data_IF_409864590081
#
_entry.id   IF_409864590081
#
_cell.length_a   1.000
_cell.length_b   1.000
_cell.length_c   1.000
_cell.angle_alpha   90.00
_cell.angle_beta   90.00
_cell.angle_gamma   90.00
#
_symmetry.space_group_name_H-M   'P 1'
#
loop_
_entity.id
_entity.type
_entity.pdbx_description
1 polymer ?
#
# COMPACT_ATOMS: atom_id res chain seq x y z
N UNK A 1 -18.74 -10.95 16.01
CA UNK A 1 -18.46 -10.63 15.48
C UNK A 1 -18.92 -10.59 14.04
N UNK A 2 -19.81 -9.73 13.39
CA UNK A 2 -20.83 -10.18 11.91
C UNK A 2 -20.00 -11.01 10.87
N UNK A 3 -19.04 -10.07 10.24
CA UNK A 3 -18.05 -10.61 9.57
C UNK A 3 -17.54 -11.95 9.80
N UNK A 4 -16.61 -12.36 10.43
CA UNK A 4 -16.56 -14.35 10.58
C UNK A 4 -18.07 -15.19 9.74
N UNK A 5 -18.87 -15.00 10.47
CA UNK A 5 -20.29 -15.36 10.00
C UNK A 5 -20.52 -15.04 8.54
N UNK A 6 -20.34 -13.69 7.82
CA UNK A 6 -20.59 -13.61 6.86
C UNK A 6 -19.25 -14.51 5.64
N UNK A 7 -17.77 -14.58 6.14
CA UNK A 7 -16.82 -15.16 5.52
C UNK A 7 -17.48 -16.73 5.47
N UNK A 8 -17.72 -17.29 6.76
CA UNK A 8 -18.15 -18.79 6.69
C UNK A 8 -19.19 -19.71 5.75
N UNK A 9 -20.34 -18.12 5.89
CA UNK A 9 -21.56 -18.35 4.42
C UNK A 9 -20.98 -18.12 3.77
N UNK A 10 -20.08 -17.77 2.97
CA UNK A 10 -19.38 -17.31 1.44
C UNK A 10 -18.69 -17.76 0.96
N UNK A 11 -18.89 -19.32 0.28
CA UNK A 11 -17.71 -20.18 -0.11
C UNK A 11 -16.66 -18.85 -1.14
N UNK A 12 -17.52 -18.27 -2.24
CA UNK A 12 -16.61 -17.27 -3.07
C UNK A 12 -15.43 -16.46 -2.51
N UNK A 13 -16.29 -16.09 -0.92
CA UNK A 13 -15.14 -15.31 -0.40
C UNK A 13 -13.89 -15.41 0.16
N UNK A 14 -13.74 -16.88 0.41
CA UNK A 14 -12.65 -18.05 0.93
C UNK A 14 -11.63 -18.31 -0.41
N UNK A 15 -12.51 -18.42 -1.24
CA UNK A 15 -11.60 -18.35 -2.53
C UNK A 15 -10.98 -16.76 -3.01
N UNK A 16 -11.32 -15.87 -3.13
CA UNK A 16 -10.70 -14.47 -3.29
C UNK A 16 -9.44 -13.86 -2.39
N UNK A 17 -9.79 -14.57 -0.90
CA UNK A 17 -8.51 -14.68 0.37
C UNK A 17 -7.47 -15.25 -0.65
N UNK A 18 -7.80 -16.44 -0.64
CA UNK A 18 -6.14 -17.80 -1.51
C UNK A 18 -5.73 -16.75 -2.38
N UNK A 19 -5.94 -15.85 -2.97
CA UNK A 19 -5.49 -15.48 -4.20
C UNK A 19 -4.79 -14.35 -3.37
N UNK A 20 -5.17 -13.82 -2.09
CA UNK A 20 -4.32 -12.33 -1.46
C UNK A 20 -3.19 -13.48 -0.84
N UNK A 21 -3.34 -14.52 -0.64
CA UNK A 21 -2.77 -15.39 -0.31
C UNK A 21 -0.67 -15.94 -0.93
N UNK A 22 -1.56 -15.67 -2.33
CA UNK A 22 -0.53 -16.27 -3.37
C UNK A 22 0.52 -15.31 -4.07
N UNK A 23 1.67 -15.54 -3.67
CA UNK A 23 2.65 -14.39 -4.06
C UNK A 23 2.96 -13.92 -5.29
N UNK A 24 2.33 -15.31 -6.33
CA UNK A 24 2.43 -15.50 -7.60
C UNK A 24 0.74 -14.95 -8.42
N UNK A 25 0.14 -14.06 -7.61
CA UNK A 25 -0.88 -13.47 -7.97
C UNK A 25 -0.62 -12.45 -8.78
N UNK A 26 -1.13 -12.37 -10.45
CA UNK A 26 -0.73 -11.04 -10.63
C UNK A 26 -1.66 -9.95 -10.29
N UNK A 27 -1.85 -8.49 -10.46
CA UNK A 27 -2.10 -7.30 -10.34
C UNK A 27 -4.21 -7.65 -10.72
N UNK A 28 -4.01 -8.29 -11.86
CA UNK A 28 -5.35 -8.05 -12.31
C UNK A 28 -6.24 -9.08 -11.07
N UNK A 29 -5.52 -10.72 -10.84
CA UNK A 29 -6.58 -11.48 -10.32
C UNK A 29 -6.58 -10.95 -8.83
N UNK A 30 -6.10 -9.94 -8.06
CA UNK A 30 -5.66 -9.43 -7.13
C UNK A 30 -7.37 -8.49 -6.92
N UNK A 31 -7.21 -7.31 -7.88
CA UNK A 31 -8.37 -6.75 -8.04
C UNK A 31 -9.59 -7.45 -8.65
N UNK A 32 -9.49 -8.57 -9.00
CA UNK A 32 -10.44 -9.33 -9.61
C UNK A 32 -11.35 -9.58 -8.55
N UNK A 33 -10.71 -10.66 -7.52
CA UNK A 33 -10.85 -10.74 -6.41
C UNK A 33 -11.24 -10.05 -5.08
N UNK A 34 -10.32 -8.98 -5.00
CA UNK A 34 -10.82 -7.61 -4.28
C UNK A 34 -11.92 -7.22 -4.70
N UNK A 35 -12.62 -6.93 -6.21
CA UNK A 35 -13.88 -6.27 -6.28
C UNK A 35 -14.96 -7.42 -5.78
N UNK A 36 -14.86 -8.40 -6.48
CA UNK A 36 -15.58 -10.03 -6.02
C UNK A 36 -16.01 -9.53 -4.56
N UNK A 37 -15.00 -9.55 -3.67
CA UNK A 37 -14.89 -9.58 -2.13
C UNK A 37 -16.18 -8.29 -1.74
N UNK A 38 -15.79 -6.96 -2.18
CA UNK A 38 -16.02 -6.39 -2.01
C UNK A 38 -17.31 -6.40 -2.28
N UNK A 39 -18.04 -6.63 -3.22
CA UNK A 39 -19.47 -6.44 -4.18
C UNK A 39 -20.11 -7.76 -2.79
N UNK A 40 -19.31 -9.14 -2.27
CA UNK A 40 -19.95 -9.76 -1.42
C UNK A 40 -20.22 -9.39 -0.32
N UNK A 41 -19.53 -8.48 0.29
CA UNK A 41 -19.53 -7.75 1.62
C UNK A 41 -20.82 -6.66 1.23
N UNK A 42 -21.13 -5.90 0.17
CA UNK A 42 -21.87 -4.61 0.07
C UNK A 42 -23.92 -5.16 -0.42
N UNK A 43 -23.05 -6.72 -1.08
CA UNK A 43 -24.59 -6.91 -1.84
C UNK A 43 -25.09 -8.83 -1.49
N UNK A 44 -23.91 -8.99 -0.54
CA UNK A 44 -23.73 -10.84 0.05
C UNK A 44 -23.77 -11.79 -1.58
N UNK A 45 -23.48 -10.62 -2.75
CA UNK A 45 -23.52 -11.62 -3.88
C UNK A 45 -22.22 -11.21 -4.86
N UNK A 46 -21.37 -11.74 -5.28
CA UNK A 46 -19.67 -11.45 -6.43
C UNK A 46 -20.10 -11.03 -7.20
N UNK A 47 -20.99 -11.21 -8.19
CA UNK A 47 -21.19 -11.29 -9.43
C UNK A 47 -21.71 -10.06 -9.98
N UNK A 48 -22.19 -8.92 -8.90
CA UNK A 48 -22.34 -7.71 -9.44
C UNK A 48 -21.21 -6.67 -9.86
N UNK A 49 -20.99 -5.85 -10.48
CA UNK A 49 -20.33 -4.78 -11.06
C UNK A 49 -20.28 -4.00 -10.14
N UNK A 50 -19.05 -3.59 -9.06
CA UNK A 50 -18.83 -2.37 -8.23
C UNK A 50 -19.49 -1.37 -8.80
N UNK A 51 -19.39 -0.53 -9.81
CA UNK A 51 -20.03 0.41 -10.11
C UNK A 51 -21.35 0.25 -10.20
N UNK A 52 -22.61 -0.36 -10.90
CA UNK A 52 -23.70 -0.64 -10.62
C UNK A 52 -24.01 -1.01 -9.34
N UNK A 53 -23.36 -1.94 -8.47
CA UNK A 53 -23.74 -1.85 -7.58
C UNK A 53 -23.93 -0.98 -6.39
N UNK A 54 -22.54 0.43 -6.65
CA UNK A 54 -22.56 1.60 -6.53
C UNK A 54 -24.03 2.80 -6.65
N UNK A 55 -24.15 2.52 -7.24
CA UNK A 55 -25.58 3.15 -8.39
C UNK A 55 -26.77 2.48 -7.78
N UNK A 56 -27.08 1.22 -7.42
CA UNK A 56 -28.15 0.98 -6.97
C UNK A 56 -28.11 1.45 -5.53
N UNK A 57 -27.04 0.93 -4.83
CA UNK A 57 -26.73 1.83 -3.30
C UNK A 57 -27.44 3.22 -2.85
N UNK A 58 -27.05 3.94 -4.31
CA UNK A 58 -27.35 5.45 -3.96
C UNK A 58 -28.72 5.43 -4.53
N UNK A 59 -28.81 4.88 -5.55
CA UNK A 59 -30.76 5.13 -5.57
C UNK A 59 -31.26 5.19 -4.59
N UNK A 60 -31.07 3.55 -3.99
CA UNK A 60 -31.71 3.30 -2.57
C UNK A 60 -31.46 4.22 -1.23
N UNK A 61 -31.06 5.14 -1.56
CA UNK A 61 -30.32 5.69 -0.51
C UNK A 61 -31.16 7.43 -0.62
N UNK A 62 -31.71 8.20 -2.25
CA UNK A 62 -32.05 9.04 -2.76
C UNK A 62 -33.37 9.29 -1.76
N UNK A 63 -34.01 8.46 -1.67
CA UNK A 63 -35.70 8.60 -0.49
C UNK A 63 -35.47 9.59 0.77
N UNK A 64 -33.85 8.94 1.33
CA UNK A 64 -33.36 9.39 2.64
C UNK A 64 -32.95 10.90 2.80
N UNK A 65 -33.51 11.39 3.90
CA UNK A 65 -33.30 12.81 3.93
C UNK A 65 -31.70 13.45 4.80
N UNK A 66 -31.07 11.61 5.68
CA UNK A 66 -29.76 11.56 6.09
C UNK A 66 -28.68 10.59 5.76
N UNK A 67 -28.76 10.76 4.37
CA UNK A 67 -28.29 9.30 4.06
C UNK A 67 -26.54 9.38 4.23
N UNK A 68 -25.71 8.79 4.70
CA UNK A 68 -23.96 9.00 4.25
C UNK A 68 -23.45 8.44 3.11
N UNK A 69 -22.63 9.72 2.63
CA UNK A 69 -21.80 8.78 1.59
C UNK A 69 -21.03 7.45 1.72
N UNK A 70 -20.58 7.71 3.08
CA UNK A 70 -19.54 6.52 3.47
C UNK A 70 -20.09 5.29 3.50
N UNK A 71 -21.84 4.92 3.62
CA UNK A 71 -22.19 4.12 3.49
C UNK A 71 -22.38 3.59 1.95
N UNK A 72 -21.44 4.26 0.95
CA UNK A 72 -21.84 3.61 -0.24
C UNK A 72 -20.93 2.66 -0.47
N UNK A 73 -20.79 1.65 -1.42
CA UNK A 73 -19.42 0.77 -1.61
C UNK A 73 -18.40 1.56 -2.62
N UNK A 74 -17.50 1.88 -2.51
CA UNK A 74 -16.03 2.18 -2.99
C UNK A 74 -16.08 2.04 -4.68
N UNK A 75 -16.10 3.36 -5.67
CA UNK A 75 -15.60 2.74 -7.03
C UNK A 75 -15.12 1.64 -7.22
N UNK A 76 -15.21 1.01 -8.29
CA UNK A 76 -14.31 0.12 -9.15
C UNK A 76 -12.81 0.56 -9.28
N UNK A 77 -12.59 1.63 -9.33
CA UNK A 77 -10.96 2.32 -9.56
C UNK A 77 -10.82 2.86 -8.25
N UNK A 78 -11.05 3.22 -6.78
CA UNK A 78 -10.67 2.98 -5.78
C UNK A 78 -10.54 1.56 -5.07
N UNK A 79 -11.45 0.37 -5.26
CA UNK A 79 -11.71 -0.69 -5.00
C UNK A 79 -9.98 -1.32 -5.79
N UNK A 80 -10.19 -1.22 -6.84
CA UNK A 80 -8.94 -2.11 -7.39
C UNK A 80 -7.28 -1.06 -6.74
N UNK A 81 -7.07 0.22 -6.73
CA UNK A 81 -6.02 0.70 -6.00
C UNK A 81 -6.16 0.25 -4.26
N UNK A 82 -7.13 -0.46 -3.80
CA UNK A 82 -7.57 -0.44 -2.50
C UNK A 82 -6.93 -2.00 -2.32
N UNK A 83 -7.43 -2.95 -3.37
CA UNK A 83 -6.81 -4.34 -3.52
C UNK A 83 -5.60 -4.63 -3.55
N UNK A 84 -4.58 -3.72 -4.45
CA UNK A 84 -3.18 -3.96 -4.77
C UNK A 84 -2.80 -3.61 -3.48
N UNK A 85 -2.81 -2.53 -2.37
CA UNK A 85 -2.49 -2.27 -1.52
C UNK A 85 -2.48 -3.29 -0.30
N UNK A 86 -3.89 -3.75 -0.06
CA UNK A 86 -4.13 -4.61 0.70
C UNK A 86 -3.03 -6.44 0.26
N UNK A 87 -3.06 -6.15 -0.91
CA UNK A 87 -1.96 -7.61 -1.46
C UNK A 87 -0.54 -7.32 -1.07
N UNK A 88 0.18 -5.98 -1.18
CA UNK A 88 1.25 -5.82 -0.81
C UNK A 88 1.54 -5.86 0.84
N UNK A 89 0.40 -5.55 1.48
CA UNK A 89 0.58 -5.27 3.05
C UNK A 89 0.28 -7.21 3.64
N UNK A 90 -0.17 -7.80 2.74
CA UNK A 90 -0.53 -9.69 3.23
C UNK A 90 1.16 -9.84 2.74
N UNK A 91 1.71 -9.61 1.67
CA UNK A 91 2.99 -10.08 1.56
C UNK A 91 4.14 -9.43 2.21
N UNK A 92 3.89 -8.38 2.48
CA UNK A 92 5.29 -8.19 3.74
C UNK A 92 4.95 -8.66 4.59
N UNK A 93 3.80 -9.02 5.46
CA UNK A 93 3.74 -9.68 6.36
C UNK A 93 4.30 -11.28 6.41
N UNK A 94 4.05 -11.89 5.45
CA UNK A 94 4.70 -12.83 5.26
C UNK A 94 6.27 -13.10 4.76
N UNK A 95 7.10 -11.70 4.83
CA UNK A 95 8.41 -11.77 4.47
C UNK A 95 8.57 -11.64 3.06
N UNK A 96 8.07 -11.72 1.81
CA UNK A 96 8.11 -11.05 0.69
C UNK A 96 8.30 -9.96 0.16
N UNK A 97 9.48 -9.47 0.17
CA UNK A 97 9.93 -8.33 -0.42
C UNK A 97 9.40 -7.87 -1.88
N UNK A 98 8.63 -6.81 -1.71
CA UNK A 98 7.84 -6.47 -3.32
C UNK A 98 7.90 -4.67 -3.31
N UNK A 99 8.22 -4.43 -4.64
CA UNK A 99 8.12 -3.28 -4.79
C UNK A 99 7.08 -2.49 -4.69
N UNK A 100 6.58 -1.43 -4.08
CA UNK A 100 5.04 -0.57 -3.48
C UNK A 100 4.84 0.37 -4.74
N UNK A 101 5.75 0.56 -5.48
CA UNK A 101 5.01 0.93 -6.56
C UNK A 101 3.99 1.01 -7.83
N UNK A 102 4.54 -0.62 -7.93
CA UNK A 102 3.17 -1.75 -8.70
C UNK A 102 1.98 -1.89 -7.73
N UNK A 103 1.94 -1.67 -6.75
CA UNK A 103 1.04 -2.40 -5.95
C UNK A 103 0.37 -1.33 -4.83
N UNK A 104 0.06 0.04 -6.05
CA UNK A 104 -0.96 1.38 -5.30
C UNK A 104 -0.87 2.17 -4.50
N UNK A 105 1.00 2.14 -4.53
CA UNK A 105 1.85 3.13 -3.72
C UNK A 105 2.06 4.16 -4.86
N UNK A 106 2.44 5.19 -4.32
CA UNK A 106 3.42 6.53 -4.98
C UNK A 106 4.27 6.57 -4.14
N UNK A 107 5.95 7.03 -4.93
CA UNK A 107 7.10 7.52 -4.05
C UNK A 107 7.15 8.92 -4.22
N UNK A 108 7.28 9.68 -3.14
CA UNK A 108 7.19 10.83 -3.45
C UNK A 108 8.40 11.41 -2.21
N UNK A 109 8.81 12.53 -2.20
CA UNK A 109 10.16 13.09 -1.40
C UNK A 109 9.22 12.78 -0.21
N UNK A 110 8.32 13.01 0.35
CA UNK A 110 7.64 13.04 1.87
C UNK A 110 7.49 11.72 1.87
N UNK A 111 8.00 10.72 1.36
CA UNK A 111 8.01 8.93 1.71
C UNK A 111 6.56 8.08 0.94
N UNK A 112 5.97 7.25 1.16
CA UNK A 112 4.92 6.44 0.21
C UNK A 112 3.52 6.99 0.16
N UNK A 113 3.06 6.95 -0.47
CA UNK A 113 1.86 7.88 -0.44
C UNK A 113 0.93 6.46 -1.12
N UNK A 114 -0.52 6.40 -0.36
CA UNK A 114 -1.14 5.62 -0.98
C UNK A 114 -1.79 6.10 -2.45
N UNK A 115 -1.71 5.46 -3.08
CA UNK A 115 -2.86 5.96 -4.56
C UNK A 115 -4.00 5.54 -4.81
N UNK A 116 -5.64 6.59 -4.41
CA UNK A 116 -6.44 6.29 -4.31
C UNK A 116 -7.32 6.33 -5.11
N UNK A 117 -7.13 6.67 -6.20
CA UNK A 117 -7.63 6.26 -7.50
C UNK A 117 -6.92 6.52 -8.85
N UNK A 118 -6.76 6.17 -9.84
CA UNK A 118 -6.23 6.44 -11.00
C UNK A 118 -7.82 7.46 -12.00
N UNK A 119 -8.62 7.71 -11.70
CA UNK A 119 -9.51 8.32 -12.59
C UNK A 119 -9.74 9.41 -11.70
N UNK A 120 -10.19 10.24 -12.99
CA UNK A 120 -10.40 11.65 -12.63
C UNK A 120 -11.75 11.81 -11.52
N UNK A 121 -11.77 12.92 -10.26
CA UNK A 121 -13.04 12.99 -9.60
C UNK A 121 -14.21 12.76 -10.44
N UNK A 122 -14.25 13.87 -12.07
CA UNK A 122 -15.51 14.08 -12.12
C UNK A 122 -15.09 13.86 -13.90
N UNK A 123 -16.10 13.57 -14.97
CA UNK A 123 -15.68 13.85 -16.38
C UNK A 123 -15.40 15.53 -16.44
N UNK A 124 -14.76 16.02 -17.22
CA UNK A 124 -14.09 17.35 -17.91
C UNK A 124 -15.43 17.91 -18.29
N UNK A 125 -16.37 17.03 -18.77
CA UNK A 125 -17.38 18.31 -19.30
C UNK A 125 -18.24 18.21 -18.24
N UNK A 126 -18.40 17.74 -17.27
CA UNK A 126 -19.05 18.29 -16.34
C UNK A 126 -18.26 18.62 -15.56
N UNK A 127 -17.03 19.09 -15.14
CA UNK A 127 -16.21 19.76 -14.64
C UNK A 127 -16.21 21.40 -15.37
N UNK A 128 -15.90 21.47 -16.64
CA UNK A 128 -16.69 22.50 -17.22
C UNK A 128 -17.57 23.37 -16.81
N UNK A 129 -18.79 22.75 -17.19
CA UNK A 129 -20.46 22.83 -16.53
C UNK A 129 -20.73 23.22 -15.32
N UNK A 130 -19.59 23.22 -13.97
CA UNK A 130 -19.44 23.91 -12.75
C UNK A 130 -19.24 25.30 -13.08
N UNK A 131 -19.97 26.48 -12.55
CA UNK A 131 -19.32 27.43 -12.49
C UNK A 131 -19.39 28.31 -11.52
N UNK A 132 -19.07 27.60 -10.00
CA UNK A 132 -18.76 28.01 -8.79
C UNK A 132 -17.20 28.07 -9.18
N UNK A 133 -16.80 29.44 -9.25
CA UNK A 133 -15.51 29.68 -8.80
C UNK A 133 -14.41 29.64 -7.47
N UNK A 134 -15.26 29.69 -6.63
CA UNK A 134 -14.64 29.15 -5.48
C UNK A 134 -14.83 28.13 -4.68
N UNK A 135 -15.37 26.92 -5.70
CA UNK A 135 -15.14 25.23 -5.39
C UNK A 135 -14.18 24.72 -6.01
N UNK A 136 -13.87 25.13 -7.32
CA UNK A 136 -12.77 25.21 -8.08
C UNK A 136 -11.27 25.43 -7.55
N UNK A 137 -10.88 26.11 -6.82
CA UNK A 137 -9.93 26.28 -6.10
C UNK A 137 -10.13 25.38 -4.78
N UNK A 138 -10.75 25.74 -4.31
CA UNK A 138 -11.20 24.48 -3.46
C UNK A 138 -11.19 23.00 -3.69
N UNK A 139 -11.51 22.71 -4.72
CA UNK A 139 -11.58 21.32 -5.20
C UNK A 139 -10.30 21.17 -5.31
N UNK A 140 -9.72 21.84 -6.06
CA UNK A 140 -7.96 21.27 -6.60
C UNK A 140 -7.21 21.77 -5.34
N UNK A 141 -7.46 22.29 -4.27
CA UNK A 141 -6.48 22.56 -2.91
C UNK A 141 -6.90 21.02 -2.33
N UNK A 142 -7.85 20.74 -2.08
CA UNK A 142 -8.50 19.88 -1.19
C UNK A 142 -7.91 18.12 -2.05
N UNK A 143 -7.96 18.12 -3.62
CA UNK A 143 -7.22 17.11 -4.40
C UNK A 143 -5.98 16.78 -4.63
N UNK A 144 -5.17 18.30 -4.09
CA UNK A 144 -3.57 18.07 -3.90
C UNK A 144 -3.46 18.44 -2.56
N UNK A 145 -4.50 18.37 -1.43
CA UNK A 145 -3.84 18.36 0.38
C UNK A 145 -4.35 17.31 1.07
N UNK A 146 -5.54 16.31 0.73
CA UNK A 146 -5.97 15.11 1.05
C UNK A 146 -4.48 14.27 1.01
N UNK A 147 -3.49 14.52 -0.13
CA UNK A 147 -2.35 13.98 -0.05
C UNK A 147 -1.08 14.74 1.23
N UNK A 148 -1.46 15.88 1.71
CA UNK A 148 -0.36 16.41 2.77
C UNK A 148 -0.50 16.62 3.76
N UNK A 149 -2.39 16.51 4.54
CA UNK A 149 -2.33 16.82 5.96
C UNK A 149 -1.91 15.56 6.67
N UNK A 150 -1.73 14.16 6.52
CA UNK A 150 -0.89 13.28 7.42
C UNK A 150 0.10 13.83 7.46
N UNK A 151 0.92 14.38 6.86
CA UNK A 151 2.33 14.98 7.41
C UNK A 151 3.26 15.80 8.40
N UNK A 152 2.13 16.71 8.77
CA UNK A 152 2.02 17.63 9.34
C UNK A 152 2.16 17.95 11.13
N UNK A 153 2.06 16.65 11.81
CA UNK A 153 2.06 16.05 13.17
C UNK A 153 3.73 15.30 13.71
N UNK A 154 4.48 16.00 13.10
CA UNK A 154 5.77 15.75 13.53
C UNK A 154 6.68 17.46 13.92
N UNK A 155 6.63 17.91 14.91
CA UNK A 155 7.74 19.34 15.38
C UNK A 155 8.71 18.72 15.05
N UNK A 156 9.72 19.21 14.69
CA UNK A 156 11.47 18.84 14.68
C UNK A 156 11.87 19.12 15.91
N UNK A 157 11.66 19.37 16.99
CA UNK A 157 11.64 19.57 18.56
C UNK A 157 12.64 18.35 19.43
N UNK A 158 12.60 17.07 18.84
CA UNK A 158 12.95 15.85 19.16
C UNK A 158 14.15 14.84 18.87
N UNK A 159 14.79 15.97 18.25
CA UNK A 159 16.20 15.61 17.91
C UNK A 159 17.33 15.91 19.03
N UNK A 160 17.12 14.72 19.63
CA UNK A 160 18.52 14.87 21.18
C UNK A 160 19.75 14.74 19.78
N UNK A 161 20.66 15.70 19.79
CA UNK A 161 21.71 15.49 19.23
C UNK A 161 22.84 14.91 20.07
N UNK A 162 22.74 13.80 19.99
CA UNK A 162 24.46 13.44 21.27
C UNK A 162 25.00 11.92 20.20
N UNK A 163 25.63 12.90 18.95
CA UNK A 163 27.09 12.79 18.26
C UNK A 163 28.14 13.05 18.91
N UNK A 164 28.88 12.16 19.67
CA UNK A 164 30.36 12.28 19.86
C UNK A 164 31.31 12.35 18.78
N UNK A 165 31.61 13.41 18.92
CA UNK A 165 32.92 13.92 18.04
C UNK A 165 34.59 12.86 17.74
N UNK A 166 34.30 12.08 17.41
CA UNK A 166 35.75 11.12 16.81
C UNK A 166 36.85 11.74 15.53
N UNK A 167 38.13 11.60 16.32
CA UNK A 167 38.66 12.87 15.64
C UNK A 167 39.71 11.87 14.89
N UNK A 168 39.85 12.12 13.25
CA UNK A 168 40.03 11.88 12.47
C UNK A 168 41.55 11.71 12.06
N UNK A 169 42.62 10.57 11.83
CA UNK A 169 43.77 10.64 11.45
C UNK A 169 44.03 10.92 10.08
N UNK A 170 44.66 11.83 9.56
CA UNK A 170 45.48 12.19 8.47
C UNK A 170 47.22 11.36 8.42
N UNK A 171 47.39 11.30 7.51
CA UNK A 171 49.09 11.16 7.18
C UNK A 171 48.82 10.87 6.00
N UNK A 172 49.39 11.08 4.84
CA UNK A 172 50.15 10.86 3.45
C UNK A 172 51.24 10.44 3.92
N UNK A 173 51.85 9.32 2.45
CA UNK A 173 52.72 8.96 2.13
C UNK A 173 52.84 7.58 0.85
N UNK A 174 53.51 7.94 -0.43
CA UNK A 174 53.76 7.41 -1.25
C UNK A 174 54.34 5.65 -1.42
N UNK A 175 54.43 5.12 -1.75
CA UNK A 175 54.88 4.07 -3.16
C UNK A 175 54.76 3.05 -3.42
N UNK A 176 54.12 2.51 -4.86
CA UNK A 176 55.23 1.70 -6.21
C UNK A 176 54.62 -0.29 -5.47
N UNK A 177 54.22 -0.53 -5.94
CA UNK A 177 55.35 -1.93 -7.20
C UNK A 177 55.20 -3.36 -6.44
N UNK A 178 54.11 -4.31 -7.17
CA UNK A 178 54.41 -5.67 -7.06
C UNK A 178 55.38 -6.17 -7.96
N UNK A 179 56.05 -7.46 -7.82
CA UNK A 179 55.02 -8.47 -7.92
C UNK A 179 55.56 -9.90 -7.01
N UNK A 180 54.96 -10.91 -7.43
CA UNK A 180 54.22 -11.84 -6.93
C UNK A 180 55.59 -12.97 -6.90
N UNK A 181 55.10 -14.50 -6.23
CA UNK A 181 54.64 -15.58 -6.81
C UNK A 181 54.07 -16.34 -6.71
N UNK A 182 53.16 -17.56 -7.38
CA UNK A 182 52.36 -18.43 -7.10
C UNK A 182 53.05 -19.15 -6.33
N UNK A 183 52.04 -20.19 -6.09
CA UNK A 183 51.90 -21.85 -6.34
C UNK A 183 50.59 -22.44 -5.37
N UNK A 184 49.52 -22.89 -6.06
CA UNK A 184 49.14 -24.39 -5.74
C UNK A 184 48.08 -24.74 -4.85
N UNK A 185 47.19 -25.20 -4.56
CA UNK A 185 46.07 -26.49 -3.88
C UNK A 185 45.55 -26.45 -2.99
N UNK A 186 44.31 -27.21 -3.20
CA UNK A 186 43.17 -27.21 -2.01
C UNK A 186 43.32 -28.65 -1.11
N UNK A 187 42.52 -28.41 -0.14
CA UNK A 187 41.00 -28.84 -0.12
C UNK A 187 40.27 -28.53 0.83
N UNK A 188 39.01 -28.58 0.70
CA UNK A 188 37.39 -28.15 1.56
C UNK A 188 37.79 -29.17 2.89
N UNK A 189 36.79 -28.80 3.60
CA UNK A 189 36.21 -29.48 4.32
C UNK A 189 34.68 -28.91 4.87
N UNK A 190 33.56 -29.75 4.85
CA UNK A 190 32.22 -29.32 5.22
C UNK A 190 32.13 -29.98 6.91
N UNK A 191 31.04 -29.85 7.73
CA UNK A 191 30.34 -28.62 8.06
C UNK A 191 29.97 -28.87 9.75
N UNK A 192 30.66 -27.94 10.35
CA UNK A 192 29.96 -28.13 11.75
C UNK A 192 29.54 -27.27 12.19
N UNK A 193 28.15 -26.87 13.20
CA UNK A 193 27.00 -26.36 13.28
C UNK A 193 27.55 -25.02 14.22
N UNK A 194 27.03 -23.82 14.56
CA UNK A 194 26.09 -23.05 15.88
C UNK A 194 25.36 -22.17 15.16
N UNK A 195 23.89 -22.70 16.19
CA UNK A 195 22.83 -21.86 16.08
C UNK A 195 23.21 -20.17 16.67
N UNK A 196 22.42 -19.67 15.63
CA UNK A 196 22.77 -18.04 16.35
C UNK A 196 20.95 -17.67 16.61
N UNK A 197 21.10 -16.67 17.39
CA UNK A 197 19.94 -16.42 18.07
C UNK A 197 19.43 -15.54 17.03
N UNK A 198 18.03 -15.49 17.76
CA UNK A 198 16.86 -14.89 17.18
C UNK A 198 17.10 -13.29 17.04
N UNK A 199 17.22 -11.94 16.60
CA UNK A 199 16.83 -10.97 16.34
C UNK A 199 15.61 -11.00 17.24
N UNK A 200 15.92 -9.87 18.22
CA UNK A 200 14.52 -9.69 19.41
C UNK A 200 13.43 -8.53 18.59
N UNK A 201 12.10 -8.99 18.94
CA UNK A 201 11.26 -7.95 18.85
C UNK A 201 11.29 -6.73 19.34
N UNK A 202 11.21 -6.28 18.15
CA UNK A 202 10.67 -4.38 17.95
C UNK A 202 9.04 -4.04 18.72
N UNK A 203 8.83 -3.59 20.12
CA UNK A 203 8.09 -2.90 20.17
C UNK A 203 7.67 -1.61 19.31
N UNK A 204 6.80 -1.67 18.63
CA UNK A 204 5.90 0.18 17.91
C UNK A 204 5.37 0.12 19.41
N UNK A 205 5.36 1.93 20.04
CA UNK A 205 4.56 2.73 20.31
C UNK A 205 4.05 3.63 19.59
#
# INVERSE_FOLDING_TARGET
MKFVNTFEKNPGIQRTVSIFMDHNATPDQVTDAGAQFIAAVYSGASNTPLNDLRLHHFEKALPKVNFSLASLPPTAAAARQHSLRVFLQVQLWKGTAMDPKKWGWDIKETGLQPVTTLEPPAPKDLLNNISCTWLWQRMKYDILNEQADMASDVTPDDIDTDYDEEPSPSLSDSAALAPGPSDSAAPVPSPSGSAAPAPKRARFN
#
